data_IF_582040617650
#
_entry.id   IF_582040617650
#
_cell.length_a   1.000
_cell.length_b   1.000
_cell.length_c   1.000
_cell.angle_alpha   90.00
_cell.angle_beta   90.00
_cell.angle_gamma   90.00
#
_symmetry.space_group_name_H-M   'P 1'
#
loop_
_entity.id
_entity.type
_entity.pdbx_description
1 polymer ?
#
# COMPACT_ATOMS: atom_id res chain seq x y z
N UNK A 1 -2.97 20.51 7.57
CA UNK A 1 -2.45 19.33 8.69
C UNK A 1 -1.02 18.81 7.91
N UNK A 2 -0.13 18.49 9.12
CA UNK A 2 1.16 18.53 9.00
C UNK A 2 0.99 17.15 7.92
N UNK A 3 2.01 16.78 6.68
CA UNK A 3 2.20 15.53 6.74
C UNK A 3 2.73 14.83 7.69
N UNK A 4 2.05 13.60 8.22
CA UNK A 4 2.86 12.52 8.72
C UNK A 4 3.75 11.80 8.09
N UNK A 5 5.17 11.94 8.80
CA UNK A 5 5.92 11.48 7.76
C UNK A 5 5.59 9.77 7.56
N UNK A 6 5.63 8.81 6.68
CA UNK A 6 5.12 7.64 7.01
C UNK A 6 6.41 6.95 7.94
N UNK A 7 6.09 6.00 8.55
CA UNK A 7 7.08 5.49 9.20
C UNK A 7 7.97 4.06 8.62
N UNK A 8 8.77 3.82 8.22
CA UNK A 8 9.63 3.26 6.88
C UNK A 8 9.01 1.51 7.09
N UNK A 9 8.67 1.29 8.63
CA UNK A 9 7.66 0.11 8.21
C UNK A 9 6.48 0.09 7.33
N UNK A 10 6.16 1.14 6.96
CA UNK A 10 5.09 0.71 6.16
C UNK A 10 5.32 0.99 4.62
N UNK A 11 6.57 1.12 4.95
CA UNK A 11 7.77 0.99 3.05
C UNK A 11 8.62 -0.56 2.81
N UNK A 12 8.65 -1.02 4.15
CA UNK A 12 8.94 -2.30 3.93
C UNK A 12 8.97 -3.45 3.14
N UNK A 13 10.09 -3.79 2.49
CA UNK A 13 10.26 -4.80 1.46
C UNK A 13 9.96 -4.30 0.32
N UNK A 14 9.38 -3.07 0.25
CA UNK A 14 8.92 -2.81 -1.44
C UNK A 14 10.48 -2.17 -1.95
N UNK A 15 11.09 -2.02 -1.70
CA UNK A 15 12.45 -1.42 -2.27
C UNK A 15 12.90 -3.42 -2.76
N UNK A 16 13.49 -3.86 -2.54
CA UNK A 16 13.66 -5.41 -2.66
C UNK A 16 12.79 -5.81 -3.64
N UNK A 17 11.11 -5.93 -3.53
CA UNK A 17 10.38 -6.59 -4.59
C UNK A 17 11.11 -5.80 -6.31
N UNK A 18 10.44 -4.48 -5.87
CA UNK A 18 11.10 -3.50 -7.43
C UNK A 18 12.40 -3.64 -7.95
N UNK A 19 13.15 -4.33 -7.15
CA UNK A 19 14.46 -4.25 -7.46
C UNK A 19 14.68 -6.03 -7.98
N UNK A 20 14.11 -6.21 -7.41
CA UNK A 20 14.09 -8.03 -7.92
C UNK A 20 13.23 -7.73 -9.19
N UNK A 21 11.71 -7.10 -9.41
CA UNK A 21 11.31 -7.07 -10.85
C UNK A 21 12.02 -6.27 -12.24
N UNK A 22 12.65 -5.21 -11.40
CA UNK A 22 13.12 -4.33 -12.12
C UNK A 22 14.62 -5.06 -12.92
N UNK A 23 15.18 -6.54 -12.21
CA UNK A 23 16.36 -7.27 -12.88
C UNK A 23 15.63 -8.41 -13.76
N UNK A 24 14.46 -8.79 -13.47
CA UNK A 24 13.96 -9.80 -13.95
C UNK A 24 13.40 -9.59 -15.02
N UNK A 25 12.18 -8.19 -15.13
CA UNK A 25 11.01 -8.08 -15.56
C UNK A 25 9.81 -9.33 -15.10
N UNK A 26 10.15 -9.71 -14.04
CA UNK A 26 9.02 -10.86 -13.59
C UNK A 26 7.49 -9.84 -12.97
N UNK A 27 6.39 -10.76 -13.02
CA UNK A 27 5.85 -10.19 -11.93
C UNK A 27 5.52 -10.59 -10.60
N UNK A 28 4.76 -9.64 -9.70
CA UNK A 28 4.79 -9.51 -8.35
C UNK A 28 4.06 -11.18 -8.18
N UNK A 29 4.46 -12.12 -7.31
CA UNK A 29 3.99 -12.89 -6.62
C UNK A 29 2.31 -12.65 -5.90
N UNK A 30 1.71 -13.65 -5.57
CA UNK A 30 0.48 -13.85 -5.04
C UNK A 30 0.89 -13.74 -3.53
N UNK A 31 1.89 -13.83 -2.83
CA UNK A 31 2.33 -13.69 -1.17
C UNK A 31 2.75 -12.22 -1.27
N UNK A 32 3.63 -11.16 -2.64
CA UNK A 32 4.06 -10.48 -2.69
C UNK A 32 2.78 -9.33 -2.34
N UNK A 33 2.15 -9.74 -3.45
CA UNK A 33 0.78 -9.01 -3.24
C UNK A 33 0.07 -9.14 -2.06
N UNK A 34 -0.56 -10.08 -1.46
CA UNK A 34 -0.99 -10.08 -0.09
C UNK A 34 -0.24 -9.31 0.74
N UNK A 35 0.91 -9.34 0.37
CA UNK A 35 1.72 -8.43 1.74
C UNK A 35 1.81 -7.05 1.37
N UNK A 36 1.69 -6.73 0.46
CA UNK A 36 1.13 -5.55 -0.13
C UNK A 36 -0.26 -5.02 0.40
N UNK A 37 -1.11 -5.57 0.15
CA UNK A 37 -2.44 -5.58 0.82
C UNK A 37 -2.41 -5.35 2.61
N UNK A 38 -1.91 -6.25 3.23
CA UNK A 38 -1.85 -6.30 4.22
C UNK A 38 -1.23 -5.17 5.35
N UNK A 39 0.03 -4.86 4.51
CA UNK A 39 0.61 -3.13 4.71
C UNK A 39 -0.32 -2.07 4.98
N UNK A 40 -1.00 -2.33 3.38
CA UNK A 40 -2.09 -1.37 3.15
C UNK A 40 -3.21 -0.89 4.47
N UNK A 41 -3.21 -2.55 4.78
CA UNK A 41 -4.79 -2.80 6.02
C UNK A 41 -4.11 -1.94 7.21
N UNK A 42 -2.93 -2.57 7.58
CA UNK A 42 -2.46 -1.82 8.69
C UNK A 42 -2.12 0.29 9.14
N UNK A 43 -1.72 0.43 6.94
CA UNK A 43 -1.63 2.09 7.43
C UNK A 43 -3.38 2.73 7.79
N UNK A 44 -4.36 2.01 7.00
CA UNK A 44 -5.45 2.68 7.03
C UNK A 44 -5.91 2.39 8.89
N UNK A 45 -5.50 1.57 9.61
CA UNK A 45 -5.80 1.18 11.18
C UNK A 45 -4.90 2.31 11.66
N UNK A 46 -3.60 2.67 11.72
CA UNK A 46 -2.99 4.02 12.11
C UNK A 46 -3.56 5.41 11.36
N UNK A 47 -4.41 5.51 10.82
CA UNK A 47 -5.24 6.81 10.09
C UNK A 47 -4.04 7.31 8.73
N UNK A 48 -3.16 7.02 8.42
CA UNK A 48 -2.42 8.04 7.49
C UNK A 48 -3.43 7.74 6.18
N UNK A 49 -3.37 9.04 5.42
CA UNK A 49 -3.67 9.19 4.34
C UNK A 49 -3.11 8.82 3.04
N UNK A 50 -4.36 7.96 2.30
CA UNK A 50 -3.92 7.27 0.90
C UNK A 50 -2.93 8.04 0.11
N UNK A 51 -3.20 9.37 0.14
CA UNK A 51 -2.24 10.30 -1.06
C UNK A 51 -0.90 10.09 -0.35
N UNK A 52 -0.99 10.26 0.96
CA UNK A 52 0.75 10.35 1.24
C UNK A 52 1.45 8.91 1.27
N UNK A 53 0.85 7.98 1.27
CA UNK A 53 1.19 7.11 1.34
C UNK A 53 1.43 6.29 -0.49
N UNK A 54 0.66 6.84 -1.34
CA UNK A 54 0.74 6.62 -2.78
C UNK A 54 2.16 7.32 -3.20
N UNK A 55 2.48 8.74 -2.13
CA UNK A 55 3.62 9.70 -2.75
C UNK A 55 4.82 9.10 -2.46
N UNK A 56 4.41 8.07 -1.18
CA UNK A 56 5.78 7.56 -0.44
C UNK A 56 6.33 6.22 -1.23
N UNK A 57 5.40 5.50 -1.60
CA UNK A 57 5.63 4.46 -2.66
C UNK A 57 6.23 4.71 -3.83
N UNK A 58 5.81 5.95 -4.66
CA UNK A 58 6.13 6.81 -5.93
C UNK A 58 7.59 6.94 -6.03
N UNK A 59 7.65 7.90 -4.67
CA UNK A 59 9.43 8.31 -4.11
C UNK A 59 10.06 6.93 -3.98
N UNK A 60 9.90 5.93 -3.27
CA UNK A 60 10.75 4.81 -3.15
C UNK A 60 11.25 4.14 -4.25
N UNK A 61 10.06 4.16 -4.90
CA UNK A 61 10.36 3.62 -6.51
C UNK A 61 11.19 4.16 -7.27
N UNK A 62 11.24 5.27 -7.30
CA UNK A 62 12.06 6.34 -8.33
C UNK A 62 13.55 6.41 -7.64
N UNK A 63 13.91 6.34 -6.29
CA UNK A 63 15.08 6.24 -5.44
C UNK A 63 15.51 4.77 -5.81
N UNK A 64 14.61 3.79 -5.90
CA UNK A 64 15.43 2.15 -6.44
C UNK A 64 15.60 2.20 -8.25
N UNK A 65 15.26 2.77 -8.45
CA UNK A 65 15.59 3.00 -10.37
C UNK A 65 16.67 3.04 -10.59
N UNK A 66 17.19 2.00 -11.43
CA UNK A 66 18.44 1.39 -11.82
C UNK A 66 18.61 2.64 -13.52
N UNK A 67 19.83 3.52 -13.53
CA UNK A 67 20.53 3.89 -14.66
C UNK A 67 20.91 2.80 -15.62
N UNK A 68 19.98 2.72 -16.58
CA UNK A 68 20.27 1.64 -17.81
C UNK A 68 19.30 0.39 -17.61
N UNK A 69 18.25 -0.31 -17.17
CA UNK A 69 17.48 -1.08 -17.25
C UNK A 69 16.65 -1.20 -18.44
N UNK A 70 16.60 -2.00 -19.37
CA UNK A 70 16.37 -2.14 -20.62
C UNK A 70 14.73 -2.40 -20.63
N UNK A 71 14.57 -2.57 -19.63
CA UNK A 71 12.84 -2.88 -18.93
C UNK A 71 12.27 -2.04 -18.08
N UNK A 72 11.88 -0.68 -18.33
CA UNK A 72 11.53 0.32 -17.79
C UNK A 72 9.90 0.09 -17.54
N UNK A 73 9.05 -0.52 -18.37
CA UNK A 73 8.18 -1.05 -18.50
C UNK A 73 7.96 -2.27 -17.29
N UNK A 74 8.82 -2.87 -17.29
CA UNK A 74 8.68 -3.93 -16.15
C UNK A 74 8.33 -3.45 -14.79
N UNK A 75 9.31 -2.56 -14.52
CA UNK A 75 9.55 -1.89 -13.26
C UNK A 75 8.36 -0.96 -13.11
N UNK A 76 8.11 -0.15 -14.01
CA UNK A 76 7.23 0.65 -13.94
C UNK A 76 5.57 -0.13 -13.24
N UNK A 77 5.18 -1.29 -14.18
CA UNK A 77 4.24 -2.51 -13.97
C UNK A 77 4.18 -2.72 -12.77
N UNK A 78 5.64 -3.00 -11.93
CA UNK A 78 5.51 -3.69 -10.29
C UNK A 78 5.37 -2.58 -9.74
N UNK A 79 5.57 -1.07 -9.88
CA UNK A 79 5.04 -0.28 -9.01
C UNK A 79 3.78 0.34 -9.30
N UNK A 80 2.84 0.10 -10.40
CA UNK A 80 1.78 0.00 -10.36
C UNK A 80 1.24 -1.03 -9.48
N UNK A 81 1.23 -2.03 -9.76
CA UNK A 81 0.65 -3.30 -8.99
C UNK A 81 0.94 -3.42 -7.53
N UNK A 82 2.13 -2.95 -6.98
CA UNK A 82 2.29 -2.22 -5.59
C UNK A 82 1.22 -1.35 -5.40
N UNK A 83 1.33 -0.12 -5.94
CA UNK A 83 0.22 0.64 -5.38
C UNK A 83 -1.16 0.53 -5.68
N UNK A 84 -1.87 -0.31 -6.28
CA UNK A 84 -3.22 -0.86 -6.37
C UNK A 84 -3.46 -1.87 -5.49
N UNK A 85 -2.01 -3.00 -5.10
CA UNK A 85 -2.76 -3.89 -4.12
C UNK A 85 -2.73 -3.09 -3.07
N UNK A 86 -2.21 -1.88 -2.59
CA UNK A 86 -1.70 -1.31 -1.64
C UNK A 86 -3.26 -0.58 -0.82
N UNK A 87 -3.85 0.59 -2.11
CA UNK A 87 -4.90 0.74 -1.93
C UNK A 87 -6.19 0.20 -1.87
N UNK A 88 -6.57 -1.21 -2.43
CA UNK A 88 -6.99 -1.91 -2.21
C UNK A 88 -7.32 -2.15 -0.44
N UNK A 89 -5.95 -2.85 0.03
CA UNK A 89 -6.28 -2.95 1.40
C UNK A 89 -6.57 -1.98 2.07
N UNK A 90 -6.28 -0.81 1.94
CA UNK A 90 -6.58 0.45 2.46
C UNK A 90 -8.16 1.15 2.71
N UNK A 91 -8.47 1.15 1.36
CA UNK A 91 -9.95 0.90 1.14
C UNK A 91 -11.09 -0.16 1.99
N UNK A 92 -10.50 -1.43 1.83
CA UNK A 92 -11.08 -2.73 2.66
C UNK A 92 -11.12 -2.22 4.04
N UNK A 93 -9.85 -1.99 4.62
CA UNK A 93 -9.69 -1.77 6.52
C UNK A 93 -11.06 -0.37 6.17
N UNK A 94 -10.80 0.51 4.95
CA UNK A 94 -11.87 1.86 5.58
C UNK A 94 -13.11 1.10 5.67
N UNK A 95 -13.71 0.58 4.89
CA UNK A 95 -14.93 0.31 4.95
C UNK A 95 -15.90 -0.67 6.03
N UNK A 96 -14.11 -1.48 6.47
CA UNK A 96 -14.78 -2.38 7.75
C UNK A 96 -14.48 -1.71 8.93
N UNK A 97 -13.81 -0.02 8.89
CA UNK A 97 -14.00 0.59 10.36
C UNK A 97 -15.89 1.14 9.77
N UNK A 98 -15.95 1.97 8.63
CA UNK A 98 -17.34 2.48 9.22
C UNK A 98 -18.36 1.33 9.36
N UNK A 99 -18.15 0.12 8.25
CA UNK A 99 -19.05 -0.98 8.76
C UNK A 99 -19.86 -1.43 10.34
N UNK A 100 -18.41 -1.14 10.89
CA UNK A 100 -18.28 -1.68 12.55
C UNK A 100 -19.00 -0.14 13.38
N UNK A 101 -18.71 0.71 12.90
CA UNK A 101 -18.90 1.91 13.52
C UNK A 101 -20.56 2.19 13.40
N UNK A 102 -20.78 1.98 12.78
CA UNK A 102 -22.25 2.15 12.14
C UNK A 102 -23.30 0.74 13.04
N UNK A 103 -22.45 -0.58 13.18
CA UNK A 103 -23.43 -1.76 14.05
C UNK A 103 -23.20 -1.30 15.66
N UNK A 104 -22.08 -0.48 15.92
CA UNK A 104 -21.89 -0.26 17.38
C UNK A 104 -23.07 0.98 17.39
N UNK A 105 -23.52 1.74 16.50
CA UNK A 105 -24.29 3.10 16.92
C UNK A 105 -25.82 2.03 16.54
N UNK A 106 -25.70 1.10 15.95
CA UNK A 106 -27.17 0.53 16.26
C UNK A 106 -27.45 0.05 17.34
N UNK A 107 -26.81 -0.68 17.75
CA UNK A 107 -26.38 -1.65 19.02
C UNK A 107 -27.17 -0.80 20.25
N UNK A 108 -26.16 0.50 20.47
CA UNK A 108 -26.63 1.34 21.36
C UNK A 108 -28.26 2.09 20.96
N UNK A 109 -28.63 1.95 20.21
CA UNK A 109 -30.42 2.50 19.87
C UNK A 109 -31.18 1.17 20.34
N UNK A 110 -30.70 -0.11 20.14
CA UNK A 110 -31.80 -1.31 20.59
C UNK A 110 -31.62 -1.51 22.01
N UNK A 111 -30.71 -1.00 22.74
CA UNK A 111 -30.56 -1.46 24.33
C UNK A 111 -31.14 -0.45 24.83
N UNK A 112 -31.92 0.88 24.17
CA UNK A 112 -32.64 1.93 25.01
C UNK A 112 -34.26 1.97 25.03
#
# INVERSE_FOLDING_TARGET
MPEREIPEEYLEGCARILAEVAATGRRLTRDEIASRRALGERAAEAGFGLRSLVSAHLSGARGAWPRGADSADGALAAVQQVVDAFAEGYERAQRLAVRQEEAARRGVIDDL
#
